data_IF_674584561693
#
_entry.id   IF_674584561693
#
_cell.length_a   1.000
_cell.length_b   1.000
_cell.length_c   1.000
_cell.angle_alpha   90.00
_cell.angle_beta   90.00
_cell.angle_gamma   90.00
#
_symmetry.space_group_name_H-M   'P 1'
#
loop_
_entity.id
_entity.type
_entity.pdbx_description
1 polymer ?
#
# COMPACT_ATOMS: atom_id res chain seq x y z
N UNK A 1 -3.67 39.34 -14.74
CA UNK A 1 -4.72 38.74 -13.98
C UNK A 1 -5.05 37.25 -14.05
N UNK A 2 -4.13 37.09 -15.42
CA UNK A 2 -4.67 35.51 -15.84
C UNK A 2 -3.58 34.21 -15.48
N UNK A 3 -3.06 34.83 -14.47
CA UNK A 3 -1.51 33.97 -14.37
C UNK A 3 -2.19 32.97 -13.09
N UNK A 4 -2.24 31.40 -13.81
CA UNK A 4 -1.89 30.49 -13.06
C UNK A 4 -0.46 30.01 -12.01
N UNK A 5 -0.06 30.04 -10.60
CA UNK A 5 0.96 30.05 -10.29
C UNK A 5 1.07 29.05 -9.00
N UNK A 6 1.89 27.63 -9.58
CA UNK A 6 1.71 26.60 -8.99
C UNK A 6 3.46 26.86 -8.40
N UNK A 7 3.15 26.76 -6.45
CA UNK A 7 4.40 26.73 -5.66
C UNK A 7 4.19 25.19 -4.93
N UNK A 8 5.32 24.67 -5.19
CA UNK A 8 5.74 23.70 -4.10
C UNK A 8 6.87 23.83 -3.29
N UNK A 9 6.74 23.72 -2.04
CA UNK A 9 7.67 23.66 -0.67
C UNK A 9 7.77 22.19 -0.22
N UNK A 10 8.67 22.21 1.17
CA UNK A 10 8.85 21.08 1.57
C UNK A 10 7.62 20.76 2.88
N UNK A 11 7.59 21.72 3.44
CA UNK A 11 6.69 21.51 4.71
C UNK A 11 5.68 23.29 4.96
N UNK A 12 5.60 23.93 3.03
CA UNK A 12 5.16 25.19 3.96
C UNK A 12 5.68 26.13 3.69
N UNK A 13 4.80 27.66 4.25
CA UNK A 13 5.27 28.57 3.99
C UNK A 13 5.57 29.58 5.25
N UNK A 14 5.44 28.54 6.58
CA UNK A 14 5.50 29.61 7.67
C UNK A 14 7.08 29.57 7.86
N UNK A 15 7.10 30.75 8.74
CA UNK A 15 8.19 30.78 9.27
C UNK A 15 9.33 30.04 9.51
N UNK A 16 8.58 28.82 9.95
CA UNK A 16 9.28 27.73 10.60
C UNK A 16 10.06 26.17 9.52
N UNK A 17 8.51 26.81 8.53
CA UNK A 17 8.29 25.92 7.50
C UNK A 17 9.43 26.09 6.78
N UNK A 18 9.96 27.31 6.72
CA UNK A 18 10.61 27.81 5.19
C UNK A 18 12.22 27.64 5.35
N UNK A 19 12.73 27.55 6.55
CA UNK A 19 14.13 26.69 7.17
C UNK A 19 14.23 25.51 6.98
N UNK A 20 13.35 24.45 6.72
CA UNK A 20 13.11 23.08 6.63
C UNK A 20 13.98 23.13 5.00
N UNK A 21 14.72 22.01 4.61
CA UNK A 21 15.24 22.22 3.56
C UNK A 21 14.08 20.80 2.57
N UNK A 22 13.29 20.69 1.77
CA UNK A 22 12.44 20.00 1.06
C UNK A 22 13.34 18.51 0.37
N UNK A 23 13.77 17.27 0.91
CA UNK A 23 13.55 16.58 -0.32
C UNK A 23 12.53 15.21 0.15
N UNK A 24 12.48 14.61 -0.73
CA UNK A 24 11.67 13.15 -0.69
C UNK A 24 11.94 12.08 0.38
N UNK A 25 13.69 11.87 0.74
CA UNK A 25 13.67 11.01 1.99
C UNK A 25 13.65 11.56 3.06
N UNK A 26 13.57 12.49 3.55
CA UNK A 26 13.68 13.69 4.54
C UNK A 26 11.67 13.61 4.92
N UNK A 27 11.39 14.00 4.00
CA UNK A 27 9.54 13.78 4.53
C UNK A 27 8.93 12.73 4.45
N UNK A 28 9.44 11.06 3.62
CA UNK A 28 9.13 10.27 4.16
C UNK A 28 9.37 10.08 5.49
N UNK A 29 10.27 10.28 6.12
CA UNK A 29 11.34 10.17 7.29
C UNK A 29 9.95 10.83 8.06
N UNK A 30 9.51 12.08 7.97
CA UNK A 30 9.10 12.96 8.73
C UNK A 30 7.67 12.95 9.14
N UNK A 31 7.19 12.48 7.87
CA UNK A 31 5.64 12.30 7.76
C UNK A 31 4.79 10.92 7.75
N UNK A 32 5.52 10.09 9.06
CA UNK A 32 4.92 9.08 9.30
C UNK A 32 5.50 7.97 8.56
N UNK A 33 5.61 8.10 7.09
CA UNK A 33 5.15 6.83 6.18
C UNK A 33 6.31 6.07 6.89
N UNK A 34 7.85 6.52 6.56
CA UNK A 34 8.90 5.33 7.03
C UNK A 34 8.28 4.48 8.21
N UNK A 35 7.60 4.64 9.12
CA UNK A 35 7.28 4.19 11.29
C UNK A 35 6.30 3.21 10.52
N UNK A 36 5.68 3.08 9.14
CA UNK A 36 4.40 2.21 8.49
C UNK A 36 5.02 0.88 7.72
N UNK A 37 6.35 1.64 7.19
CA UNK A 37 7.05 0.94 6.32
C UNK A 37 8.65 -0.27 6.41
N UNK A 38 8.29 -1.06 6.15
CA UNK A 38 9.19 -2.18 6.42
C UNK A 38 9.00 -3.47 7.66
N UNK A 39 9.94 -4.40 7.64
CA UNK A 39 9.26 -5.48 8.48
C UNK A 39 8.98 -5.44 9.53
N UNK A 40 9.50 -4.44 11.13
CA UNK A 40 8.68 -4.03 12.12
C UNK A 40 9.61 -2.55 12.22
N UNK A 41 9.13 -2.65 13.62
CA UNK A 41 8.97 -0.80 14.08
C UNK A 41 10.94 -0.55 14.11
N UNK A 42 11.60 -1.73 14.35
CA UNK A 42 12.94 -1.07 14.75
C UNK A 42 14.06 -0.71 13.32
N UNK A 43 13.45 -1.68 12.26
CA UNK A 43 13.83 -1.00 10.65
C UNK A 43 13.11 -0.29 9.60
N UNK A 44 12.68 1.32 10.65
CA UNK A 44 11.93 2.20 9.62
C UNK A 44 12.53 2.22 8.04
N UNK A 45 11.81 1.64 7.01
CA UNK A 45 12.22 1.64 5.67
C UNK A 45 11.81 2.84 4.83
N UNK A 46 12.18 3.61 4.04
CA UNK A 46 11.49 4.05 3.10
C UNK A 46 10.84 3.43 1.63
N UNK A 47 10.07 4.16 1.06
CA UNK A 47 9.40 3.57 -0.56
C UNK A 47 11.00 3.40 -1.76
N UNK A 48 10.74 2.23 -2.60
CA UNK A 48 12.14 2.06 -2.99
C UNK A 48 11.98 3.09 -4.21
N UNK A 49 11.05 4.31 -4.48
CA UNK A 49 11.22 5.31 -5.32
C UNK A 49 10.92 6.80 -4.43
N UNK A 50 11.44 8.00 -5.36
CA UNK A 50 10.82 9.47 -4.65
C UNK A 50 8.99 9.49 -4.36
N UNK A 51 8.52 8.53 -3.42
CA UNK A 51 7.19 8.62 -3.45
C UNK A 51 6.46 9.74 -3.94
N UNK A 52 7.05 10.39 -2.56
CA UNK A 52 6.44 12.07 -1.97
C UNK A 52 6.62 13.31 -2.98
N UNK A 53 7.55 13.30 -3.99
CA UNK A 53 7.46 14.05 -5.08
C UNK A 53 6.15 13.81 -6.43
N UNK A 54 6.22 12.29 -6.75
CA UNK A 54 5.45 11.70 -7.50
C UNK A 54 3.76 12.12 -6.91
N UNK A 55 3.52 11.80 -5.94
CA UNK A 55 2.47 12.13 -5.47
C UNK A 55 2.12 13.59 -4.96
N UNK A 56 2.99 14.37 -4.84
CA UNK A 56 2.99 16.07 -4.55
C UNK A 56 3.00 16.56 -6.51
N UNK A 57 3.72 15.77 -7.05
CA UNK A 57 3.35 16.34 -8.94
C UNK A 57 1.94 16.27 -9.04
N UNK A 58 1.32 14.41 -9.12
CA UNK A 58 -0.06 14.48 -9.09
C UNK A 58 -0.85 15.29 -8.08
N UNK A 59 -0.79 15.99 -7.15
CA UNK A 59 -1.31 17.08 -6.19
C UNK A 59 -1.30 18.17 -6.86
N UNK A 60 -0.30 18.72 -7.51
CA UNK A 60 0.27 19.92 -8.06
C UNK A 60 -0.88 19.82 -9.53
N UNK A 61 -0.65 18.66 -10.33
CA UNK A 61 -1.18 18.62 -11.83
C UNK A 61 -2.79 18.98 -11.44
N UNK A 62 -3.50 17.95 -10.14
CA UNK A 62 -4.95 18.48 -9.87
C UNK A 62 -5.43 19.91 -10.10
N UNK A 63 -4.54 20.10 -8.83
CA UNK A 63 -4.85 21.73 -8.52
C UNK A 63 -4.28 22.82 -9.62
N UNK A 64 -3.54 23.03 -10.83
CA UNK A 64 -3.25 23.20 -11.88
C UNK A 64 -4.34 22.97 -12.61
N UNK A 65 -5.12 21.89 -12.73
CA UNK A 65 -6.43 21.55 -13.77
C UNK A 65 -7.38 22.34 -13.20
N UNK A 66 -7.74 22.49 -12.00
CA UNK A 66 -8.84 22.89 -11.14
C UNK A 66 -8.62 24.28 -11.45
N UNK A 67 -7.50 24.92 -11.33
CA UNK A 67 -7.30 26.52 -11.49
C UNK A 67 -7.44 27.04 -13.01
N UNK A 68 -7.23 26.43 -13.81
CA UNK A 68 -7.55 26.66 -14.99
C UNK A 68 -9.26 26.60 -15.40
N UNK A 69 -9.79 25.47 -14.74
CA UNK A 69 -11.26 25.44 -15.08
C UNK A 69 -11.85 27.07 -14.49
N UNK A 70 -11.57 26.98 -12.96
CA UNK A 70 -11.93 28.69 -12.52
C UNK A 70 -11.40 29.37 -13.44
N UNK A 71 -10.38 30.13 -13.61
CA UNK A 71 -10.04 30.85 -14.65
C UNK A 71 -11.00 31.03 -15.65
N UNK A 72 -11.28 29.91 -16.50
CA UNK A 72 -11.97 29.74 -17.70
C UNK A 72 -13.21 30.76 -17.48
N UNK A 73 -13.53 29.98 -16.03
CA UNK A 73 -15.28 30.36 -15.60
C UNK A 73 -15.42 31.94 -15.26
N UNK A 74 -14.27 32.21 -14.64
CA UNK A 74 -14.16 32.98 -13.49
C UNK A 74 -13.11 34.59 -14.49
N UNK A 75 -12.38 34.24 -15.36
CA UNK A 75 -11.63 35.31 -15.86
C UNK A 75 -10.07 35.88 -14.94
N UNK A 76 -10.28 34.77 -13.63
CA UNK A 76 -9.37 34.98 -13.07
C UNK A 76 -7.76 34.13 -12.61
N UNK A 77 -6.81 34.18 -13.00
CA UNK A 77 -5.97 33.46 -12.26
C UNK A 77 -6.02 33.62 -11.35
N UNK A 78 -4.93 32.26 -9.85
CA UNK A 78 -4.93 32.40 -8.64
C UNK A 78 -3.36 31.18 -8.30
N UNK A 79 -3.46 31.15 -7.36
CA UNK A 79 -2.40 30.80 -6.97
C UNK A 79 -2.61 28.94 -6.89
N UNK A 80 -1.57 28.25 -6.58
CA UNK A 80 -1.82 26.73 -6.24
C UNK A 80 -0.61 26.53 -5.52
N UNK A 81 -0.85 26.27 -3.71
CA UNK A 81 -0.20 25.86 -2.91
C UNK A 81 0.03 24.53 -2.65
N UNK A 82 1.07 24.15 -2.57
CA UNK A 82 1.57 22.41 -2.05
C UNK A 82 2.58 22.14 -1.06
N UNK A 83 2.60 21.58 -0.53
CA UNK A 83 3.79 21.43 0.36
C UNK A 83 4.08 19.69 0.49
N UNK A 84 5.03 18.79 0.25
CA UNK A 84 5.20 17.80 0.24
C UNK A 84 4.63 16.53 1.82
N UNK A 85 4.83 17.70 2.72
CA UNK A 85 4.26 16.97 4.15
C UNK A 85 3.03 16.40 3.55
N UNK A 86 2.44 17.60 3.48
CA UNK A 86 1.10 17.74 3.97
C UNK A 86 0.25 16.94 2.64
N UNK A 87 0.57 16.32 1.32
CA UNK A 87 0.83 15.80 0.04
C UNK A 87 0.91 14.07 0.52
N UNK A 88 1.96 14.03 1.55
CA UNK A 88 2.39 12.78 1.85
C UNK A 88 1.06 12.21 3.08
N UNK A 89 0.97 13.12 4.21
CA UNK A 89 -0.18 12.70 4.70
C UNK A 89 -1.24 12.96 4.51
N UNK A 90 -1.70 13.23 3.38
CA UNK A 90 -3.02 12.97 2.63
C UNK A 90 -2.66 11.59 1.53
N UNK A 91 -1.67 11.22 1.77
CA UNK A 91 -1.52 9.64 1.46
C UNK A 91 -1.72 8.40 2.04
N UNK A 92 -1.80 8.65 3.71
CA UNK A 92 -1.65 7.45 4.47
C UNK A 92 -3.05 7.28 4.67
N UNK A 93 -3.97 7.54 3.68
CA UNK A 93 -5.02 7.34 3.98
C UNK A 93 -6.04 6.64 5.01
N UNK A 94 -6.25 5.10 5.36
CA UNK A 94 -6.55 4.62 6.37
C UNK A 94 -5.95 4.48 7.89
N UNK A 95 -4.41 4.41 7.28
CA UNK A 95 -3.53 5.07 8.88
C UNK A 95 -3.69 6.43 9.39
N UNK A 96 -3.72 7.29 8.89
CA UNK A 96 -3.96 8.75 8.99
C UNK A 96 -5.48 8.71 9.62
N UNK A 97 -6.53 8.28 9.30
CA UNK A 97 -7.65 7.78 10.14
C UNK A 97 -7.86 6.67 10.98
N UNK A 98 -6.96 6.00 11.48
CA UNK A 98 -6.40 5.05 12.04
C UNK A 98 -6.24 6.28 13.70
N UNK A 99 -5.27 7.16 13.10
CA UNK A 99 -4.78 7.79 13.90
C UNK A 99 -5.64 9.09 14.81
N UNK A 100 -6.49 9.64 13.72
CA UNK A 100 -6.73 11.09 13.82
C UNK A 100 -8.48 10.46 14.71
N UNK A 101 -8.93 8.97 14.00
CA UNK A 101 -10.35 9.08 14.69
C UNK A 101 -9.99 8.18 15.48
N UNK A 102 -9.51 7.04 15.87
CA UNK A 102 -9.02 6.19 16.63
C UNK A 102 -8.15 6.64 17.63
N UNK A 103 -6.99 7.51 17.67
CA UNK A 103 -5.80 7.17 18.38
C UNK A 103 -5.11 6.56 18.19
N UNK A 104 -5.33 5.50 17.64
CA UNK A 104 -4.56 4.31 17.26
C UNK A 104 -2.72 5.03 16.46
N UNK A 105 -1.70 4.53 17.28
CA UNK A 105 -0.68 4.82 16.46
C UNK A 105 0.02 3.85 15.64
N UNK A 106 -0.27 3.86 14.18
CA UNK A 106 -0.23 2.68 13.06
C UNK A 106 1.53 2.44 13.19
N UNK A 107 1.94 1.05 13.14
CA UNK A 107 3.39 0.46 12.92
C UNK A 107 3.49 -0.12 12.25
N UNK A 108 4.33 -0.79 11.74
CA UNK A 108 4.82 -1.81 10.29
C UNK A 108 4.45 -2.76 10.76
N UNK A 109 4.79 -3.55 9.73
CA UNK A 109 3.59 -4.83 9.69
C UNK A 109 4.39 -5.76 8.26
N UNK A 110 5.59 -4.97 7.78
CA UNK A 110 5.95 -6.15 6.87
C UNK A 110 4.96 -5.78 5.23
N UNK A 111 4.42 -6.79 5.17
CA UNK A 111 3.09 -7.27 4.11
C UNK A 111 2.03 -7.28 4.65
N UNK A 112 1.85 -7.97 6.14
CA UNK A 112 0.77 -8.56 6.38
C UNK A 112 0.06 -6.75 6.86
N UNK A 113 -1.66 -7.55 6.24
CA UNK A 113 -2.83 -6.59 6.26
C UNK A 113 -3.33 -6.17 8.07
N UNK A 114 -3.30 -5.08 8.10
CA UNK A 114 -3.61 -4.73 9.70
C UNK A 114 -5.43 -5.61 10.46
N UNK A 115 -6.00 -5.59 9.37
CA UNK A 115 -7.57 -6.21 9.40
C UNK A 115 -7.81 -7.30 9.10
N UNK A 116 -6.99 -7.95 7.85
CA UNK A 116 -7.70 -9.22 6.89
C UNK A 116 -6.84 -10.36 6.98
N UNK A 117 -7.18 -11.62 7.71
CA UNK A 117 -5.98 -12.46 7.16
C UNK A 117 -6.76 -13.81 6.38
N UNK A 118 -5.68 -14.73 5.90
CA UNK A 118 -5.04 -14.28 5.48
C UNK A 118 -4.66 -13.32 4.50
N UNK A 119 -3.48 -11.95 4.48
CA UNK A 119 -3.65 -10.83 3.44
C UNK A 119 -2.10 -10.48 3.53
N UNK A 120 -1.00 -11.20 2.78
CA UNK A 120 0.28 -10.89 2.97
C UNK A 120 0.91 -11.97 1.71
N UNK A 121 2.44 -11.64 2.17
CA UNK A 121 3.66 -12.21 1.18
C UNK A 121 3.84 -13.71 2.53
N UNK A 122 3.80 -14.59 1.23
CA UNK A 122 4.15 -15.91 1.77
C UNK A 122 5.79 -16.26 1.13
N UNK A 123 6.60 -17.58 1.46
CA UNK A 123 7.20 -18.09 0.63
C UNK A 123 6.60 -18.98 0.33
N UNK A 124 7.18 -19.57 -0.91
CA UNK A 124 6.74 -21.18 -1.63
C UNK A 124 8.22 -22.02 -1.60
N UNK A 125 8.33 -22.46 -2.67
CA UNK A 125 9.65 -23.41 -2.66
C UNK A 125 10.74 -22.37 -2.87
N UNK A 126 10.47 -21.72 -3.73
CA UNK A 126 11.57 -21.06 -5.11
C UNK A 126 11.59 -19.60 -5.02
N UNK A 127 10.28 -18.80 -4.93
CA UNK A 127 9.41 -17.32 -4.61
C UNK A 127 8.99 -17.13 -3.64
N UNK A 128 8.91 -15.81 -3.51
CA UNK A 128 7.97 -15.43 -3.01
C UNK A 128 6.49 -15.25 -3.49
N UNK A 129 5.24 -15.15 -3.12
CA UNK A 129 4.06 -14.55 -3.52
C UNK A 129 2.96 -14.15 -2.37
N UNK A 130 1.95 -13.37 -2.70
CA UNK A 130 1.03 -12.94 -2.46
C UNK A 130 -0.18 -13.60 -2.26
N UNK A 131 -0.68 -13.15 -1.02
CA UNK A 131 -2.54 -13.84 -0.82
C UNK A 131 -3.40 -13.43 -0.45
N UNK A 132 -4.01 -12.61 -0.68
CA UNK A 132 -5.16 -11.97 -0.28
C UNK A 132 -6.75 -12.66 -0.80
N UNK A 133 -6.64 -12.89 0.65
CA UNK A 133 -8.36 -13.65 1.11
C UNK A 133 -8.99 -12.16 1.72
N UNK A 134 -9.76 -11.89 1.35
CA UNK A 134 -10.81 -10.43 1.72
C UNK A 134 -12.01 -11.00 2.57
N UNK A 135 -12.31 -11.99 2.64
CA UNK A 135 -13.36 -12.28 3.12
C UNK A 135 -13.60 -13.60 3.86
N UNK A 136 -14.98 -14.23 4.34
CA UNK A 136 -14.64 -15.70 5.38
C UNK A 136 -15.16 -16.33 3.56
N UNK A 137 -15.82 -16.02 3.11
CA UNK A 137 -16.36 -17.29 1.92
C UNK A 137 -15.34 -17.42 0.96
N UNK A 138 -14.70 -16.53 0.75
CA UNK A 138 -13.18 -16.96 0.25
C UNK A 138 -12.39 -17.37 0.66
N UNK A 139 -12.13 -17.64 2.41
CA UNK A 139 -11.25 -18.14 3.08
C UNK A 139 -11.55 -19.68 3.13
N UNK A 140 -12.94 -19.77 2.82
CA UNK A 140 -13.83 -21.38 2.95
C UNK A 140 -13.10 -22.16 1.43
N UNK A 141 -13.46 -21.43 0.08
CA UNK A 141 -12.83 -21.73 -1.08
C UNK A 141 -11.09 -22.15 -1.00
N UNK A 142 -10.48 -20.76 -0.09
CA UNK A 142 -9.13 -21.12 0.01
C UNK A 142 -8.59 -22.54 0.86
N UNK A 143 -9.05 -22.47 1.90
CA UNK A 143 -8.61 -23.62 2.78
C UNK A 143 -9.04 -25.15 2.19
N UNK A 144 -10.24 -24.63 1.53
CA UNK A 144 -10.28 -26.02 1.06
C UNK A 144 -9.86 -26.77 -0.27
N UNK A 145 -8.71 -25.77 -0.53
CA UNK A 145 -7.90 -26.05 -1.87
C UNK A 145 -5.99 -26.19 -0.93
N UNK A 146 -6.07 -25.14 -0.12
CA UNK A 146 -4.55 -24.76 0.99
C UNK A 146 -4.47 -26.17 1.29
N UNK A 147 -5.04 -26.26 2.66
CA UNK A 147 -4.78 -27.05 4.00
C UNK A 147 -6.95 -26.89 4.20
N UNK A 148 -7.02 -28.31 3.98
CA UNK A 148 -9.27 -28.42 4.38
C UNK A 148 -8.98 -28.38 6.07
N UNK A 149 -7.98 -28.92 6.66
CA UNK A 149 -8.04 -28.87 8.11
C UNK A 149 -8.38 -27.25 8.72
N UNK A 150 -7.97 -27.02 8.04
CA UNK A 150 -8.12 -25.47 9.09
C UNK A 150 -9.72 -24.51 8.76
N UNK A 151 -10.82 -25.37 8.12
CA UNK A 151 -12.15 -25.23 8.23
C UNK A 151 -12.93 -26.13 9.53
N UNK A 152 -12.28 -26.95 10.07
CA UNK A 152 -12.52 -27.75 11.09
C UNK A 152 -12.00 -26.58 12.57
N UNK A 153 -10.59 -26.04 12.46
CA UNK A 153 -10.00 -25.20 13.32
C UNK A 153 -10.95 -23.74 13.60
N UNK A 154 -11.44 -23.84 15.38
CA UNK A 154 -12.65 -22.65 15.43
C UNK A 154 -11.94 -21.33 15.39
N UNK A 155 -10.07 -21.61 15.68
CA UNK A 155 -9.62 -20.25 15.52
C UNK A 155 -9.39 -19.05 14.63
N UNK A 156 -10.12 -20.17 13.01
CA UNK A 156 -9.86 -19.86 11.58
C UNK A 156 -11.43 -19.07 11.59
N UNK A 157 -12.35 -19.39 11.91
CA UNK A 157 -13.82 -19.44 11.70
C UNK A 157 -14.24 -17.92 10.75
N UNK A 158 -13.50 -17.30 11.52
CA UNK A 158 -13.94 -15.80 10.91
C UNK A 158 -12.83 -15.11 10.75
N UNK A 159 -13.02 -13.72 10.33
CA UNK A 159 -12.18 -12.91 9.89
C UNK A 159 -10.98 -12.78 11.06
N UNK A 160 -11.86 -12.01 12.16
CA UNK A 160 -11.44 -11.71 13.47
C UNK A 160 -10.58 -13.00 14.18
N UNK A 161 -11.22 -13.75 14.48
CA UNK A 161 -10.30 -15.02 14.91
C UNK A 161 -9.82 -15.11 14.08
N UNK A 162 -9.25 -15.23 12.77
CA UNK A 162 -8.15 -15.37 12.30
C UNK A 162 -7.07 -14.20 12.02
N UNK A 163 -7.40 -12.86 12.39
CA UNK A 163 -6.52 -11.97 12.81
C UNK A 163 -6.02 -12.08 14.01
N UNK A 164 -6.53 -11.96 15.40
CA UNK A 164 -6.74 -12.63 16.37
C UNK A 164 -5.37 -13.53 16.55
N UNK A 165 -5.90 -15.11 15.73
CA UNK A 165 -4.58 -16.12 15.64
C UNK A 165 -3.68 -15.99 14.72
N UNK A 166 -3.42 -15.11 14.19
CA UNK A 166 -2.60 -14.92 12.71
C UNK A 166 -1.67 -15.52 13.07
N UNK A 167 -0.73 -15.68 13.90
CA UNK A 167 0.85 -16.54 14.23
C UNK A 167 0.69 -17.92 13.96
N UNK A 168 -0.77 -18.69 14.26
CA UNK A 168 -0.86 -20.23 14.34
C UNK A 168 -1.55 -20.54 12.78
N UNK A 169 -2.01 -19.04 12.16
CA UNK A 169 -2.41 -19.07 10.94
C UNK A 169 -1.14 -19.51 9.93
N UNK A 170 -0.05 -18.41 9.82
CA UNK A 170 0.95 -18.48 9.30
C UNK A 170 1.64 -19.44 9.29
N UNK A 171 2.03 -19.78 11.00
CA UNK A 171 2.87 -21.15 10.88
C UNK A 171 2.11 -22.60 9.59
N UNK A 172 0.88 -22.32 9.79
CA UNK A 172 0.35 -23.62 9.34
C UNK A 172 0.38 -23.56 7.70
N UNK A 173 -0.07 -22.01 7.05
CA UNK A 173 0.04 -22.10 5.86
C UNK A 173 1.55 -21.80 5.58
N UNK A 174 2.45 -21.14 5.80
CA UNK A 174 3.94 -21.39 6.07
C UNK A 174 4.56 -22.81 5.21
N UNK A 175 4.04 -23.34 6.46
CA UNK A 175 4.03 -25.48 6.20
C UNK A 175 3.63 -25.90 4.66
N UNK A 176 2.30 -25.34 4.44
CA UNK A 176 1.82 -26.00 2.82
C UNK A 176 2.97 -24.93 2.05
N UNK A 177 2.78 -23.93 2.03
CA UNK A 177 3.22 -22.98 1.03
C UNK A 177 4.31 -22.98 0.20
N UNK A 178 5.37 -24.09 1.52
CA UNK A 178 7.30 -24.09 1.18
C UNK A 178 7.03 -25.83 -0.02
N UNK A 179 6.18 -26.29 0.50
CA UNK A 179 5.79 -27.62 -0.33
C UNK A 179 5.76 -27.72 -1.84
N UNK A 180 5.51 -26.12 -2.72
CA UNK A 180 5.24 -26.12 -4.25
C UNK A 180 6.06 -25.18 -4.60
N UNK A 181 5.73 -24.77 -5.93
CA UNK A 181 6.81 -23.39 -6.54
C UNK A 181 5.62 -22.41 -6.28
N UNK A 182 5.47 -20.96 -6.11
CA UNK A 182 4.37 -19.81 -6.21
C UNK A 182 3.79 -20.22 -7.11
N UNK A 183 4.38 -20.46 -8.22
CA UNK A 183 3.46 -20.56 -9.84
C UNK A 183 2.51 -21.66 -9.42
N UNK A 184 2.66 -22.71 -9.10
CA UNK A 184 1.28 -23.54 -8.76
C UNK A 184 0.74 -22.95 -7.83
N UNK A 185 0.94 -22.39 -6.73
CA UNK A 185 -0.16 -21.71 -6.04
C UNK A 185 -1.06 -20.66 -6.46
N UNK A 186 -0.55 -20.15 -7.06
CA UNK A 186 -1.10 -18.90 -8.57
C UNK A 186 -2.34 -19.78 -8.89
N UNK A 187 -1.56 -20.17 -10.04
CA UNK A 187 -2.54 -21.00 -10.62
C UNK A 187 -4.17 -22.03 -10.17
N UNK A 188 -3.57 -22.21 -8.68
CA UNK A 188 -4.55 -22.91 -7.64
C UNK A 188 -5.44 -22.03 -7.62
N UNK A 189 -5.03 -20.61 -6.95
CA UNK A 189 -6.04 -19.97 -6.00
C UNK A 189 -6.68 -19.38 -7.30
N UNK A 190 -5.83 -18.71 -8.47
CA UNK A 190 -6.48 -18.10 -9.28
C UNK A 190 -8.10 -18.72 -9.90
N UNK A 191 -7.88 -20.24 -9.87
CA UNK A 191 -8.58 -20.67 -10.65
C UNK A 191 -9.95 -20.54 -9.89
N UNK A 192 -10.00 -20.54 -7.92
CA UNK A 192 -11.00 -20.24 -7.89
C UNK A 192 -11.41 -18.83 -6.99
N UNK A 193 -10.87 -17.64 -7.96
CA UNK A 193 -10.95 -16.36 -7.90
C UNK A 193 -10.67 -15.93 -6.28
N UNK A 194 -8.97 -16.33 -5.94
CA UNK A 194 -8.64 -15.83 -5.10
C UNK A 194 -7.63 -15.15 -5.92
N UNK A 195 -7.42 -13.39 -5.09
CA UNK A 195 -6.48 -13.00 -5.44
C UNK A 195 -4.98 -13.21 -5.10
N UNK A 196 -3.91 -13.12 -5.94
CA UNK A 196 -2.95 -14.00 -5.94
C UNK A 196 -1.52 -13.34 -7.10
N UNK A 197 -0.42 -13.51 -6.60
CA UNK A 197 0.40 -13.16 -7.76
C UNK A 197 1.94 -13.37 -7.19
N UNK A 198 3.15 -13.77 -8.12
CA UNK A 198 4.49 -13.74 -8.05
C UNK A 198 4.65 -12.26 -7.22
N UNK A 199 6.07 -12.03 -6.56
CA UNK A 199 6.49 -11.21 -6.59
C UNK A 199 7.58 -10.75 -8.11
N UNK A 200 6.91 -10.01 -8.76
CA UNK A 200 7.90 -9.82 -10.26
C UNK A 200 9.03 -8.34 -9.55
N UNK A 201 10.14 -8.97 -10.49
CA UNK A 201 11.03 -7.79 -10.24
C UNK A 201 10.50 -6.82 -12.14
N UNK A 202 11.48 -5.76 -11.90
CA UNK A 202 10.82 -4.65 -12.90
C UNK A 202 10.82 -5.50 -13.89
N UNK A 203 11.75 -5.88 -14.14
CA UNK A 203 11.21 -6.32 -15.95
C UNK A 203 10.48 -7.36 -15.60
N UNK A 204 10.12 -8.20 -14.88
CA UNK A 204 8.73 -9.03 -15.17
C UNK A 204 7.51 -8.16 -15.17
N UNK A 205 7.37 -7.46 -14.28
CA UNK A 205 6.39 -6.65 -14.30
C UNK A 205 6.56 -5.56 -15.30
N UNK A 206 7.54 -4.94 -16.38
CA UNK A 206 7.00 -4.41 -17.73
C UNK A 206 6.84 -5.47 -18.88
N UNK A 207 7.26 -7.15 -18.62
CA UNK A 207 6.84 -8.54 -19.14
C UNK A 207 5.38 -8.57 -19.07
N UNK A 208 4.77 -8.69 -18.08
CA UNK A 208 3.19 -8.99 -17.45
C UNK A 208 2.66 -8.14 -18.39
N UNK A 209 2.87 -6.69 -17.85
CA UNK A 209 2.53 -5.74 -18.75
C UNK A 209 2.21 -5.77 -20.55
N UNK A 210 3.22 -6.01 -21.10
CA UNK A 210 2.91 -6.46 -22.09
C UNK A 210 2.25 -7.81 -23.08
N UNK A 211 2.80 -8.41 -22.02
CA UNK A 211 1.72 -10.06 -22.03
C UNK A 211 0.20 -9.42 -21.72
N UNK A 212 -0.29 -8.66 -21.18
CA UNK A 212 -1.38 -8.31 -21.24
C UNK A 212 -2.25 -7.36 -21.92
N UNK A 213 -1.67 -7.05 -22.83
CA UNK A 213 -1.61 -6.12 -24.00
C UNK A 213 -1.43 -4.43 -23.62
N UNK A 214 -1.28 -4.48 -22.45
CA UNK A 214 -0.15 -2.80 -22.29
C UNK A 214 0.75 -2.30 -22.46
N UNK A 215 0.90 -1.08 -23.11
CA UNK A 215 1.71 -0.71 -23.58
C UNK A 215 2.81 0.31 -22.21
N UNK A 216 3.57 -0.27 -21.48
CA UNK A 216 4.27 0.44 -20.53
C UNK A 216 5.18 1.38 -20.58
#
# INVERSE_FOLDING_TARGET
PNLIYCSISGFGTSDKATKLPGYDLLVQGMSGLMSITGGDETDPTKVGVALVDVITGLHAVIGILAALRARDEQGVGQKVELNLLSSTLSALVNQASAYISGGVIPKALGNAHPSIAPYQVYDASEKKFIVAVGNDAQFIKFAGIVSPDLLGDKRFATNQLRVENITALNERLSSVFSTKSAEYWVDKLQHIHIPTGVINNVKEAFDLATSLGLSP
#
